data_IF_955759231417
#
_entry.id   IF_955759231417
#
_cell.length_a   1.000
_cell.length_b   1.000
_cell.length_c   1.000
_cell.angle_alpha   90.00
_cell.angle_beta   90.00
_cell.angle_gamma   90.00
#
_symmetry.space_group_name_H-M   'P 1'
#
loop_
_entity.id
_entity.type
_entity.pdbx_description
1 polymer ?
#
# COMPACT_ATOMS: atom_id res chain seq x y z
N UNK A 1 6.03 13.06 -11.23
CA UNK A 1 4.86 12.17 -11.45
C UNK A 1 5.58 11.30 -12.23
N UNK A 2 6.50 11.15 -12.56
CA UNK A 2 7.45 9.60 -13.34
C UNK A 2 7.96 8.68 -12.25
N UNK A 3 8.71 9.53 -11.49
CA UNK A 3 9.33 8.69 -10.15
C UNK A 3 8.29 7.90 -9.42
N UNK A 4 7.11 8.41 -9.04
CA UNK A 4 6.22 8.42 -7.89
C UNK A 4 5.58 7.36 -8.63
N UNK A 5 4.88 7.15 -10.30
CA UNK A 5 4.19 6.60 -10.56
C UNK A 5 5.31 5.02 -10.99
N UNK A 6 6.45 5.23 -11.02
CA UNK A 6 7.33 3.93 -10.77
C UNK A 6 7.27 3.00 -9.33
N UNK A 7 7.36 3.65 -8.40
CA UNK A 7 7.37 3.54 -7.01
C UNK A 7 6.01 2.57 -6.85
N UNK A 8 4.81 3.26 -7.31
CA UNK A 8 3.48 2.49 -7.25
C UNK A 8 3.71 1.49 -7.86
N UNK A 9 3.59 1.69 -9.07
CA UNK A 9 3.68 0.16 -9.78
C UNK A 9 4.72 -1.04 -9.25
N UNK A 10 5.65 -1.21 -8.97
CA UNK A 10 6.45 -1.74 -8.52
C UNK A 10 5.99 -2.05 -6.60
N UNK A 11 5.71 -1.42 -6.63
CA UNK A 11 4.67 -1.89 -5.11
C UNK A 11 3.58 -2.61 -5.45
N UNK A 12 2.65 -2.42 -6.40
CA UNK A 12 1.37 -2.95 -6.64
C UNK A 12 1.87 -4.34 -7.19
N UNK A 13 3.31 -4.71 -7.91
CA UNK A 13 3.68 -6.14 -8.32
C UNK A 13 4.40 -6.47 -7.12
N UNK A 14 4.80 -5.55 -6.33
CA UNK A 14 5.36 -6.27 -4.90
C UNK A 14 3.91 -7.74 -4.48
N UNK A 15 2.97 -6.65 -4.15
CA UNK A 15 1.94 -7.19 -3.31
C UNK A 15 1.06 -8.39 -3.75
N UNK A 16 1.46 -8.28 -5.57
CA UNK A 16 0.92 -9.56 -5.58
C UNK A 16 1.46 -10.45 -5.92
N UNK A 17 3.19 -10.56 -5.69
CA UNK A 17 4.18 -11.62 -5.39
C UNK A 17 3.77 -12.23 -4.02
N UNK A 18 3.01 -11.11 -3.12
CA UNK A 18 3.17 -11.96 -1.88
C UNK A 18 1.08 -12.25 -1.81
N UNK A 19 1.08 -12.92 -2.94
CA UNK A 19 -0.50 -13.66 -3.61
C UNK A 19 -1.73 -13.26 -2.94
N UNK A 20 -1.78 -11.63 -2.15
CA UNK A 20 -2.69 -10.37 -2.48
C UNK A 20 -3.79 -10.50 -3.52
N UNK A 21 -4.90 -10.68 -3.29
CA UNK A 21 -5.83 -11.11 -3.92
C UNK A 21 -6.66 -9.61 -4.24
N UNK A 22 -7.52 -9.88 -4.54
CA UNK A 22 -8.90 -8.65 -5.01
C UNK A 22 -9.39 -8.62 -3.49
N UNK A 23 -10.30 -7.90 -2.76
CA UNK A 23 -10.75 -7.88 -1.60
C UNK A 23 -9.34 -7.98 -0.53
N UNK A 24 -8.87 -8.51 -0.38
CA UNK A 24 -7.40 -8.71 0.52
C UNK A 24 -7.72 -7.08 1.39
N UNK A 25 -7.41 -7.44 2.64
CA UNK A 25 -7.40 -6.17 3.92
C UNK A 25 -6.05 -6.34 3.88
N UNK A 26 -5.06 -5.26 3.45
CA UNK A 26 -3.67 -4.49 3.92
C UNK A 26 -3.39 -3.77 4.85
N UNK A 27 -3.01 -4.07 6.00
CA UNK A 27 -2.84 -2.74 7.08
C UNK A 27 -1.23 -1.99 6.70
N UNK A 28 -1.50 -0.96 6.64
CA UNK A 28 -0.01 -0.37 6.77
C UNK A 28 -0.49 0.73 7.67
N UNK A 29 1.28 0.87 8.47
CA UNK A 29 1.48 1.24 9.46
C UNK A 29 3.20 2.01 9.31
N UNK A 30 3.12 2.74 9.19
CA UNK A 30 4.11 3.98 8.53
C UNK A 30 4.37 5.78 8.89
N UNK A 31 5.24 6.20 9.85
CA UNK A 31 5.34 7.43 9.84
C UNK A 31 5.93 7.76 8.71
N UNK A 32 6.20 7.40 7.53
CA UNK A 32 6.54 8.04 6.39
C UNK A 32 5.19 8.04 5.59
N UNK A 33 4.82 9.38 4.99
CA UNK A 33 3.71 9.68 4.43
C UNK A 33 3.51 9.76 3.08
N UNK A 34 4.87 9.56 2.59
CA UNK A 34 5.07 8.96 0.89
C UNK A 34 5.13 7.68 0.67
N UNK A 35 5.35 6.60 1.56
CA UNK A 35 5.23 5.50 1.21
C UNK A 35 3.99 5.06 1.62
N UNK A 36 2.93 5.67 2.91
CA UNK A 36 1.70 5.80 3.42
C UNK A 36 0.72 5.93 1.41
N UNK A 37 1.06 7.06 1.24
CA UNK A 37 0.33 6.95 0.36
C UNK A 37 0.66 6.10 -1.00
N UNK A 38 2.10 5.68 -1.33
CA UNK A 38 2.51 4.79 -2.25
C UNK A 38 1.71 3.64 -2.24
N UNK A 39 1.37 2.76 -0.78
CA UNK A 39 0.92 2.04 -0.32
C UNK A 39 -0.20 2.02 -0.80
N UNK A 40 -1.07 2.74 -0.58
CA UNK A 40 -2.82 3.30 -1.04
C UNK A 40 -2.86 3.11 -2.22
N UNK A 41 -2.10 3.85 -3.25
CA UNK A 41 -2.16 3.73 -4.64
C UNK A 41 -2.16 2.18 -4.97
N UNK A 42 -0.76 1.68 -4.56
CA UNK A 42 -0.49 0.32 -5.13
C UNK A 42 -1.84 -0.84 -4.79
N UNK A 43 -2.23 -0.55 -3.51
CA UNK A 43 -3.47 -1.72 -2.96
C UNK A 43 -4.39 -1.44 -3.64
N UNK A 44 -5.06 0.17 -4.16
CA UNK A 44 -5.93 0.07 -5.68
C UNK A 44 -6.04 -0.14 -6.65
N UNK A 45 -4.64 -0.52 -7.04
CA UNK A 45 -4.21 -1.00 -8.49
C UNK A 45 -4.54 -2.31 -8.44
N UNK A 46 -4.60 -3.02 -7.89
CA UNK A 46 -5.26 -4.81 -7.35
C UNK A 46 -5.84 -4.81 -7.01
N UNK A 47 -7.31 -4.13 -6.84
CA UNK A 47 -8.70 -3.82 -6.22
C UNK A 47 -8.26 -4.72 -4.33
N UNK A 48 -7.02 -4.45 -3.64
CA UNK A 48 -6.98 -4.94 -2.32
C UNK A 48 -7.04 -3.19 -1.33
N UNK A 49 -7.74 -3.73 -0.27
CA UNK A 49 -8.23 -2.98 0.73
C UNK A 49 -7.44 -2.06 1.54
N UNK A 50 -7.54 -1.19 1.37
CA UNK A 50 -6.24 -0.68 2.25
C UNK A 50 -6.69 -0.18 3.61
N UNK A 51 -5.95 -0.29 4.73
CA UNK A 51 -6.16 0.07 5.95
C UNK A 51 -5.30 0.97 6.57
N UNK A 52 -4.99 1.85 7.03
CA UNK A 52 -3.84 3.04 7.54
C UNK A 52 -3.82 2.66 8.54
N UNK A 53 -2.82 2.42 9.40
CA UNK A 53 -2.73 2.54 11.29
C UNK A 53 -2.32 3.34 11.53
N UNK A 54 -2.06 4.70 12.47
CA UNK A 54 -1.61 5.18 13.42
C UNK A 54 -0.65 4.49 14.13
N UNK A 55 0.73 4.73 13.80
CA UNK A 55 2.09 3.92 14.56
C UNK A 55 1.80 4.73 15.58
N UNK A 56 0.92 5.57 16.42
CA UNK A 56 1.14 5.90 17.56
C UNK A 56 0.21 5.30 18.51
N UNK A 57 -0.72 4.10 17.72
CA UNK A 57 -1.68 3.88 18.51
C UNK A 57 -1.02 2.81 19.99
N UNK A 58 -1.45 3.16 20.91
CA UNK A 58 -1.59 2.30 22.20
C UNK A 58 -2.59 1.17 22.12
N UNK A 59 -2.30 0.18 21.81
CA UNK A 59 -3.69 -1.01 21.53
C UNK A 59 -3.93 -1.60 23.30
#
# INVERSE_FOLDING_TARGET
>A
YKELQKKITKCAIWLQEQEIKPDDIISVCTHNQINAFVSCLAASYINAIFNPWDENMNL
#
